data_IF_414366333347
#
_entry.id   IF_414366333347
#
_cell.length_a   1.000
_cell.length_b   1.000
_cell.length_c   1.000
_cell.angle_alpha   90.00
_cell.angle_beta   90.00
_cell.angle_gamma   90.00
#
_symmetry.space_group_name_H-M   'P 1'
#
loop_
_entity.id
_entity.type
_entity.pdbx_description
1 polymer ?
#
# COMPACT_ATOMS: atom_id res chain seq x y z
N UNK A 1 13.46 -18.27 3.68
CA UNK A 1 13.92 -17.29 2.64
C UNK A 1 14.01 -15.79 3.09
N UNK A 2 14.91 -14.73 2.46
CA UNK A 2 15.25 -13.30 2.67
C UNK A 2 13.90 -12.81 3.22
N UNK A 3 13.99 -11.50 4.37
CA UNK A 3 13.24 -10.84 4.79
C UNK A 3 14.04 -9.82 4.47
N UNK A 4 13.23 -8.68 3.64
CA UNK A 4 13.61 -7.30 3.61
C UNK A 4 12.27 -6.54 4.35
N UNK A 5 13.30 -5.92 5.92
CA UNK A 5 12.43 -4.48 6.45
C UNK A 5 13.23 -3.28 6.20
N UNK A 6 11.78 -2.24 6.00
CA UNK A 6 11.90 -1.21 5.29
C UNK A 6 11.66 -0.26 6.50
N UNK A 7 12.39 0.72 7.40
CA UNK A 7 11.69 1.57 8.32
C UNK A 7 11.99 3.26 7.86
N UNK A 8 10.84 3.81 7.41
CA UNK A 8 10.92 5.01 7.66
C UNK A 8 10.17 6.22 8.26
N UNK A 9 10.91 7.33 8.77
CA UNK A 9 10.30 7.74 9.93
C UNK A 9 9.74 8.72 9.48
N UNK A 10 8.14 8.90 9.63
CA UNK A 10 7.50 10.32 9.28
C UNK A 10 6.86 11.17 10.52
N UNK A 11 6.93 12.74 10.35
CA UNK A 11 6.90 13.41 11.11
C UNK A 11 5.29 14.04 10.94
N UNK A 12 4.22 12.97 10.99
CA UNK A 12 3.21 12.55 11.16
C UNK A 12 2.37 12.10 11.82
N UNK A 13 0.94 12.75 12.16
CA UNK A 13 0.33 11.39 13.26
C UNK A 13 -0.30 9.59 12.49
N UNK A 14 -0.09 8.77 13.04
CA UNK A 14 -0.34 7.89 12.59
C UNK A 14 -1.34 7.70 11.66
N UNK A 15 -2.67 7.74 12.33
CA UNK A 15 -3.70 7.86 11.65
C UNK A 15 -3.50 8.59 10.12
N UNK A 16 -2.73 9.75 9.90
CA UNK A 16 -2.98 9.93 8.53
C UNK A 16 -1.99 9.43 8.01
N UNK A 17 -0.81 8.96 8.57
CA UNK A 17 0.32 7.87 7.43
C UNK A 17 -0.72 6.32 6.90
N UNK A 18 -1.14 6.19 8.00
CA UNK A 18 -2.37 4.73 7.46
C UNK A 18 -3.22 5.12 6.88
N UNK A 19 -4.25 6.37 6.65
CA UNK A 19 -5.52 6.65 6.07
C UNK A 19 -4.43 6.94 4.49
N UNK A 20 -3.33 7.40 3.93
CA UNK A 20 -2.65 8.01 2.74
C UNK A 20 -2.36 6.43 2.78
N UNK A 21 -1.78 5.63 3.08
CA UNK A 21 -1.23 4.43 2.89
C UNK A 21 -2.71 3.83 2.16
N UNK A 22 -3.63 3.89 2.33
CA UNK A 22 -4.84 3.24 1.51
C UNK A 22 -5.81 3.40 0.97
N UNK A 23 -5.35 5.42 -0.17
CA UNK A 23 -5.46 6.16 -0.75
C UNK A 23 -5.25 5.79 -2.18
N UNK A 24 -5.96 4.94 -3.02
CA UNK A 24 -6.17 4.56 -4.43
C UNK A 24 -5.37 5.91 -4.98
N UNK A 25 -6.22 6.60 -4.91
CA UNK A 25 -5.59 8.22 -5.57
C UNK A 25 -4.37 8.69 -5.68
N UNK A 26 -3.78 8.41 -4.54
CA UNK A 26 -2.17 8.91 -4.10
C UNK A 26 -1.24 8.03 -4.69
N UNK A 27 -1.65 6.56 -4.96
CA UNK A 27 -0.56 5.67 -5.45
C UNK A 27 -0.13 6.01 -6.83
N UNK A 28 -1.00 6.30 -7.85
CA UNK A 28 -0.46 6.57 -8.83
C UNK A 28 0.06 7.98 -9.30
N UNK A 29 -0.14 8.69 -7.85
CA UNK A 29 0.59 10.34 -8.17
C UNK A 29 2.09 10.21 -7.44
N UNK A 30 1.85 9.14 -6.68
CA UNK A 30 3.62 8.71 -5.64
C UNK A 30 4.90 7.87 -6.29
N UNK A 31 4.03 7.38 -7.71
CA UNK A 31 4.59 6.47 -8.54
C UNK A 31 5.13 6.59 -10.26
N UNK A 32 4.78 8.06 -9.90
CA UNK A 32 4.43 8.91 -11.54
C UNK A 32 4.90 9.25 -12.40
N UNK A 33 6.44 8.13 -12.08
CA UNK A 33 7.57 7.88 -13.59
C UNK A 33 7.56 6.42 -13.83
N UNK A 34 6.88 5.77 -12.98
CA UNK A 34 6.00 4.43 -13.72
C UNK A 34 4.68 4.41 -14.74
N UNK A 35 4.40 3.84 -15.94
CA UNK A 35 3.24 3.94 -16.38
C UNK A 35 2.49 2.93 -16.08
N UNK A 36 2.33 3.49 -14.43
CA UNK A 36 0.69 2.84 -13.94
C UNK A 36 -0.42 3.15 -14.06
N UNK A 37 -1.35 2.03 -13.95
CA UNK A 37 -2.47 1.79 -14.87
C UNK A 37 -3.36 1.10 -13.38
N UNK A 38 -4.43 1.17 -13.03
CA UNK A 38 -5.49 0.86 -12.27
C UNK A 38 -6.20 0.21 -12.93
N UNK A 39 -6.04 -1.77 -13.15
CA UNK A 39 -6.51 -2.71 -14.00
C UNK A 39 -7.70 -3.37 -13.43
N UNK A 40 -7.93 -2.96 -11.48
CA UNK A 40 -8.91 -3.95 -10.94
C UNK A 40 -10.30 -2.80 -10.34
N UNK A 41 -11.16 -3.54 -10.07
CA UNK A 41 -12.50 -2.74 -9.74
C UNK A 41 -12.32 -1.77 -8.74
N UNK A 42 -11.46 -1.19 -8.14
CA UNK A 42 -11.51 -0.28 -7.32
C UNK A 42 -10.46 1.00 -8.16
N UNK A 43 -10.76 1.59 -8.00
CA UNK A 43 -10.34 2.78 -9.13
C UNK A 43 -10.07 4.48 -8.45
N UNK A 44 -10.43 4.25 -7.22
CA UNK A 44 -10.36 5.57 -6.40
C UNK A 44 -11.13 5.54 -5.13
N UNK A 45 -10.68 6.57 -4.44
CA UNK A 45 -11.40 6.64 -2.74
C UNK A 45 -9.96 5.73 -1.90
N UNK A 46 -10.51 5.44 -0.61
CA UNK A 46 -9.91 4.85 0.70
C UNK A 46 -10.39 3.34 0.81
N UNK A 47 -9.09 2.58 0.28
CA UNK A 47 -9.35 0.87 0.49
C UNK A 47 -10.07 0.20 1.98
N UNK A 48 -11.30 -0.16 1.80
CA UNK A 48 -11.16 -0.75 3.17
C UNK A 48 -10.70 -2.26 3.61
N UNK A 49 -10.98 -2.64 4.45
CA UNK A 49 -10.41 -4.27 5.59
C UNK A 49 -11.32 -5.27 4.35
N UNK A 50 -10.36 -5.91 3.38
CA UNK A 50 -10.93 -7.16 2.48
C UNK A 50 -11.11 -6.82 0.75
N UNK A 51 -10.68 -5.13 0.80
CA UNK A 51 -10.54 -4.52 -0.58
C UNK A 51 -9.25 -5.28 -1.31
N UNK A 52 -9.55 -5.55 -2.91
CA UNK A 52 -8.60 -5.70 -3.44
C UNK A 52 -8.38 -4.82 -4.24
N UNK A 53 -7.49 -4.43 -4.81
CA UNK A 53 -7.13 -3.94 -5.78
C UNK A 53 -5.46 -3.86 -6.66
N UNK A 54 -5.57 -3.83 -7.75
CA UNK A 54 -4.62 -4.36 -8.74
C UNK A 54 -4.11 -3.07 -9.88
N UNK A 55 -2.84 -3.03 -9.58
CA UNK A 55 -2.87 -2.33 -10.24
C UNK A 55 -1.40 -3.11 -11.31
N UNK A 56 -1.16 -2.31 -12.61
CA UNK A 56 0.10 -2.68 -13.57
C UNK A 56 1.15 -1.37 -13.70
N UNK A 57 1.98 -1.87 -14.24
CA UNK A 57 2.97 -0.79 -14.07
C UNK A 57 4.50 -1.98 -15.03
N UNK A 58 5.40 -1.08 -15.76
CA UNK A 58 6.03 -0.83 -16.58
C UNK A 58 7.29 -0.82 -16.06
N UNK A 59 7.90 -1.47 -15.43
CA UNK A 59 9.31 -1.60 -14.70
C UNK A 59 10.46 -2.46 -15.28
N UNK A 60 11.42 -1.80 -15.77
CA UNK A 60 12.31 -2.38 -16.46
C UNK A 60 12.57 -3.12 -17.79
N UNK A 61 11.11 -2.44 -18.53
CA UNK A 61 10.79 -2.93 -19.90
C UNK A 61 9.81 -3.95 -19.90
N UNK A 62 9.51 -4.45 -19.34
CA UNK A 62 8.61 -5.49 -18.87
C UNK A 62 6.83 -5.01 -18.09
N UNK A 63 5.98 -5.56 -18.38
CA UNK A 63 4.42 -5.44 -17.67
C UNK A 63 5.03 -6.24 -16.45
N UNK A 64 4.19 -5.53 -15.34
CA UNK A 64 4.44 -6.08 -14.16
C UNK A 64 2.67 -5.96 -13.61
N UNK A 65 2.26 -7.27 -13.15
CA UNK A 65 0.51 -6.71 -12.64
C UNK A 65 0.98 -6.98 -10.66
N UNK A 66 0.21 -6.12 -10.24
CA UNK A 66 0.78 -6.39 -8.53
C UNK A 66 -0.61 -6.67 -8.17
N UNK A 67 -1.08 -7.06 -7.40
CA UNK A 67 -2.36 -7.47 -6.44
C UNK A 67 -2.12 -7.20 -5.17
N UNK A 68 -2.93 -6.37 -4.47
CA UNK A 68 -2.75 -6.08 -2.90
C UNK A 68 -3.98 -6.28 -2.53
N UNK A 69 -3.59 -6.63 -1.00
CA UNK A 69 -5.10 -7.17 -0.58
C UNK A 69 -5.33 -6.29 1.15
N UNK A 70 -6.31 -5.28 1.16
CA UNK A 70 -6.01 -4.56 2.68
C UNK A 70 -6.38 -5.70 4.19
N UNK A 71 -5.31 -5.87 4.58
CA UNK A 71 -5.75 -7.32 5.30
C UNK A 71 -5.52 -6.49 6.92
N UNK A 72 -5.43 -5.54 6.89
CA UNK A 72 -5.23 -5.17 8.49
C UNK A 72 -6.54 -3.67 8.36
N UNK A 73 -6.64 -3.02 9.61
CA UNK A 73 -7.34 -1.91 10.26
C UNK A 73 -6.57 -1.20 11.38
N UNK A 74 -6.77 0.34 11.69
CA UNK A 74 -6.27 0.86 12.73
C UNK A 74 -6.92 0.59 14.11
N UNK A 75 -5.94 0.48 14.88
CA UNK A 75 -6.71 -0.32 16.54
C UNK A 75 -7.62 -1.29 16.45
N UNK A 76 -7.34 -2.05 15.26
CA UNK A 76 -8.10 -3.77 15.54
C UNK A 76 -7.50 -5.07 15.41
N UNK A 77 -6.63 -5.38 16.52
CA UNK A 77 -6.19 -6.71 16.66
C UNK A 77 -5.11 -7.01 15.83
N UNK A 78 -4.13 -8.24 16.31
CA UNK A 78 -2.81 -7.79 17.13
C UNK A 78 -2.10 -8.23 16.34
N UNK A 79 -2.06 -7.46 14.59
CA UNK A 79 -1.66 -7.73 13.69
C UNK A 79 -0.90 -6.15 13.19
N UNK A 80 -1.61 -5.25 13.56
CA UNK A 80 -1.49 -3.86 13.06
C UNK A 80 -0.97 -2.89 14.58
N UNK A 81 0.55 -3.15 14.12
CA UNK A 81 1.54 -2.73 15.80
C UNK A 81 0.63 -1.83 16.37
N UNK A 82 0.61 -1.47 17.77
CA UNK A 82 0.27 -0.15 18.83
C UNK A 82 2.29 1.29 18.32
N UNK A 83 2.37 1.08 16.98
CA UNK A 83 3.86 1.33 16.98
C UNK A 83 3.58 3.00 16.48
N UNK A 84 4.18 3.98 16.59
CA UNK A 84 4.27 5.18 15.20
C UNK A 84 5.10 5.20 14.53
N UNK A 85 5.26 3.75 13.55
CA UNK A 85 6.24 3.09 12.63
C UNK A 85 5.21 2.55 11.93
N UNK A 86 5.22 2.53 10.48
CA UNK A 86 4.66 1.57 9.63
C UNK A 86 5.23 1.22 9.39
N UNK A 87 5.78 -0.77 9.58
CA UNK A 87 6.04 -1.55 8.96
C UNK A 87 5.40 -1.78 8.19
N UNK A 88 5.55 -1.96 7.03
CA UNK A 88 5.01 -2.72 5.47
C UNK A 88 6.01 -4.23 5.62
N UNK A 89 5.37 -5.46 5.95
CA UNK A 89 6.20 -6.74 5.91
C UNK A 89 5.41 -6.92 4.59
N UNK A 90 6.34 -7.54 3.77
CA UNK A 90 6.45 -8.12 2.41
C UNK A 90 6.46 -9.46 2.30
N UNK A 91 5.61 -10.23 1.90
CA UNK A 91 6.01 -11.81 2.35
C UNK A 91 5.68 -12.24 0.54
N UNK A 92 6.75 -12.62 -0.19
CA UNK A 92 6.59 -13.07 -1.64
C UNK A 92 6.52 -14.43 -1.74
#
# INVERSE_FOLDING_TARGET
MPVIEILTLINAPQERCFQLALSVDLHPISAGQTKEELIGDIYSGILQLGDSVTFRARRFGVWQTLTSITSCQLNQAPLCGTYSSLHLRWVG
#
